data_IF_625926198744
#
_entry.id   IF_625926198744
#
_cell.length_a   1.000
_cell.length_b   1.000
_cell.length_c   1.000
_cell.angle_alpha   90.00
_cell.angle_beta   90.00
_cell.angle_gamma   90.00
#
_symmetry.space_group_name_H-M   'P 1'
#
loop_
_entity.id
_entity.type
_entity.pdbx_description
1 polymer ?
#
# COMPACT_ATOMS: atom_id res chain seq x y z
N UNK A 1 12.97 10.69 2.73
CA UNK A 1 13.15 9.95 1.75
C UNK A 1 11.45 8.96 1.69
N UNK A 2 10.66 8.85 0.69
CA UNK A 2 10.03 8.16 0.38
C UNK A 2 10.02 6.81 0.92
N UNK A 3 8.99 6.60 2.03
CA UNK A 3 9.15 5.25 2.59
C UNK A 3 8.32 4.37 1.58
N UNK A 4 7.64 4.89 0.56
CA UNK A 4 6.56 3.45 -0.10
C UNK A 4 7.47 3.83 -1.87
N UNK A 5 7.91 3.07 -2.31
CA UNK A 5 8.36 3.02 -4.03
C UNK A 5 7.23 2.28 -4.80
N UNK A 6 6.28 1.94 -4.65
CA UNK A 6 4.80 1.71 -5.33
C UNK A 6 3.53 2.75 -5.30
N UNK A 7 3.22 3.33 -6.78
CA UNK A 7 1.81 4.01 -5.72
C UNK A 7 1.36 3.49 -7.33
N UNK A 8 0.19 3.41 -7.40
CA UNK A 8 -0.55 3.31 -8.98
C UNK A 8 -2.12 3.96 -8.39
N UNK A 9 -2.58 5.27 -8.89
CA UNK A 9 -3.86 5.45 -8.88
C UNK A 9 -4.97 5.03 -10.07
N UNK A 10 -6.19 5.66 -10.25
CA UNK A 10 -6.58 6.02 -11.74
C UNK A 10 -6.95 7.21 -12.14
N UNK A 11 -7.19 7.13 -13.26
CA UNK A 11 -6.48 7.84 -14.14
C UNK A 11 -7.12 9.63 -13.60
N UNK A 12 -7.83 9.40 -12.68
CA UNK A 12 -8.27 10.79 -12.19
C UNK A 12 -8.15 10.88 -10.95
N UNK A 13 -6.76 10.70 -10.73
CA UNK A 13 -6.12 10.69 -9.29
C UNK A 13 -7.15 10.62 -8.01
N UNK A 14 -8.85 10.24 -8.02
CA UNK A 14 -9.43 10.02 -6.64
C UNK A 14 -9.33 9.18 -6.51
N UNK A 15 -8.59 7.63 -6.67
CA UNK A 15 -8.63 6.10 -6.12
C UNK A 15 -7.00 5.90 -6.26
N UNK A 16 -6.35 5.71 -4.74
CA UNK A 16 -5.60 4.49 -5.34
C UNK A 16 -5.74 3.05 -5.23
N UNK A 17 -5.11 2.37 -6.31
CA UNK A 17 -5.22 1.07 -6.63
C UNK A 17 -3.93 0.55 -5.97
N UNK A 18 -2.81 0.94 -5.81
CA UNK A 18 -1.64 0.18 -5.08
C UNK A 18 -1.02 1.00 -4.55
N UNK A 19 -0.62 0.75 -3.86
CA UNK A 19 0.39 1.39 -2.80
C UNK A 19 1.56 0.25 -2.02
N UNK A 20 2.88 0.70 -1.45
CA UNK A 20 3.74 -0.15 -1.18
C UNK A 20 5.00 -0.30 -1.57
N UNK A 21 6.02 -1.53 -0.68
CA UNK A 21 7.63 -0.83 -0.52
C UNK A 21 7.84 -2.48 -0.60
N UNK A 22 8.31 -2.71 -2.67
CA UNK A 22 8.61 -3.52 -3.23
C UNK A 22 10.34 -4.23 -1.99
N UNK A 23 10.28 -5.42 -2.19
CA UNK A 23 10.75 -6.61 -1.71
C UNK A 23 10.82 -7.67 -2.18
N UNK A 24 11.71 -8.22 -1.74
CA UNK A 24 11.76 -9.89 -2.52
C UNK A 24 11.44 -11.29 -2.01
N UNK A 25 10.61 -10.69 -0.53
CA UNK A 25 9.46 -11.46 -0.26
C UNK A 25 8.48 -10.42 0.35
N UNK A 26 7.67 -10.65 -0.89
CA UNK A 26 6.53 -9.66 -0.72
C UNK A 26 5.60 -10.42 0.32
N UNK A 27 4.80 -9.47 0.72
CA UNK A 27 3.07 -9.45 1.43
C UNK A 27 2.10 -9.00 0.13
N UNK A 28 1.05 -9.21 0.27
CA UNK A 28 0.57 -9.06 -0.74
C UNK A 28 -0.81 -8.78 -0.03
N UNK A 29 -1.63 -7.65 0.07
CA UNK A 29 -3.11 -6.96 0.72
C UNK A 29 -4.19 -6.49 -0.22
N UNK A 30 -5.40 -7.36 -0.15
CA UNK A 30 -6.47 -6.82 -0.89
C UNK A 30 -7.44 -6.37 0.27
N UNK A 31 -7.67 -5.01 -0.14
CA UNK A 31 -8.66 -4.38 0.69
C UNK A 31 -9.40 -3.22 0.07
N UNK A 32 -10.62 -2.96 0.71
CA UNK A 32 -11.39 -1.48 0.48
C UNK A 32 -11.12 -1.13 1.43
N UNK A 33 -9.95 0.17 1.14
CA UNK A 33 -9.11 1.26 2.23
C UNK A 33 -9.69 2.31 1.73
N UNK A 34 -10.90 2.92 2.69
CA UNK A 34 -11.14 4.34 1.79
C UNK A 34 -10.43 5.51 2.08
N UNK A 35 -9.40 5.25 2.71
CA UNK A 35 -8.12 6.28 3.04
C UNK A 35 -7.40 6.71 2.36
N UNK A 36 -7.10 7.89 2.24
CA UNK A 36 -6.62 8.81 0.85
C UNK A 36 -4.63 9.12 1.54
N UNK A 37 -4.25 7.59 1.98
CA UNK A 37 -2.53 7.46 1.82
C UNK A 37 -2.55 7.99 0.52
N UNK A 38 -1.06 8.25 0.41
CA UNK A 38 -0.18 8.76 -0.47
C UNK A 38 0.88 8.30 -0.55
N UNK A 39 2.21 8.18 -1.66
CA UNK A 39 3.40 7.97 -1.62
C UNK A 39 4.09 8.52 -0.29
N UNK A 40 3.53 9.93 -0.03
CA UNK A 40 4.50 10.28 0.88
C UNK A 40 3.47 10.51 2.16
N UNK A 41 2.61 9.93 2.46
CA UNK A 41 2.38 10.09 3.97
C UNK A 41 1.08 8.57 4.03
N UNK A 42 1.63 7.70 5.15
CA UNK A 42 0.99 6.44 5.40
C UNK A 42 0.05 6.60 6.04
N UNK A 43 -1.28 6.74 5.93
CA UNK A 43 -2.40 6.16 6.79
C UNK A 43 -1.71 5.24 7.77
N UNK A 44 -3.14 5.09 8.98
CA UNK A 44 -3.20 4.01 9.74
C UNK A 44 -3.25 2.35 9.55
N UNK A 45 -3.67 2.38 8.15
CA UNK A 45 -4.39 0.94 7.46
C UNK A 45 -2.57 0.68 7.11
N UNK A 46 -2.08 1.67 6.40
CA UNK A 46 -0.79 1.43 5.78
C UNK A 46 0.22 0.86 7.03
N UNK A 47 0.27 1.60 7.71
CA UNK A 47 1.17 1.67 9.16
C UNK A 47 1.09 -0.17 9.80
N UNK A 48 -0.38 -0.25 9.77
CA UNK A 48 -0.90 -1.68 10.02
C UNK A 48 -0.29 -2.45 9.17
N UNK A 49 -0.26 -2.59 8.04
CA UNK A 49 0.46 -3.39 7.11
C UNK A 49 1.74 -3.60 7.26
N UNK A 50 2.54 -2.46 7.54
CA UNK A 50 3.59 -2.59 7.23
C UNK A 50 4.07 -3.43 8.70
N UNK A 51 3.37 -2.98 9.59
CA UNK A 51 4.22 -3.59 11.02
C UNK A 51 3.85 -5.45 10.92
N UNK A 52 2.42 -5.87 10.00
CA UNK A 52 2.41 -7.00 9.74
C UNK A 52 3.62 -8.02 8.93
N UNK A 53 3.63 -7.14 7.80
CA UNK A 53 5.05 -7.51 7.47
C UNK A 53 6.59 -7.89 7.84
N UNK A 54 6.56 -6.70 8.38
CA UNK A 54 7.72 -7.02 9.61
C UNK A 54 7.75 -7.83 10.38
N UNK A 55 6.92 -7.88 11.27
CA UNK A 55 6.39 -9.01 12.17
C UNK A 55 6.45 -10.21 11.32
N UNK A 56 5.92 -10.69 10.68
CA UNK A 56 6.15 -11.44 9.84
C UNK A 56 7.52 -12.16 9.12
N UNK A 57 8.10 -11.21 8.85
CA UNK A 57 9.44 -11.26 8.03
C UNK A 57 9.79 -11.27 6.49
N UNK A 58 8.55 -10.79 6.25
CA UNK A 58 8.38 -9.91 4.99
C UNK A 58 9.45 -8.73 4.39
N UNK A 59 9.35 -8.26 3.78
CA UNK A 59 10.94 -7.02 3.43
C UNK A 59 10.03 -6.04 2.47
N UNK A 60 8.87 -6.56 1.80
CA UNK A 60 8.41 -5.29 1.32
C UNK A 60 6.77 -5.80 1.44
N UNK A 61 5.79 -5.01 0.85
CA UNK A 61 4.83 -5.24 1.09
C UNK A 61 3.86 -4.32 -0.37
N UNK A 62 2.14 -4.96 -0.77
CA UNK A 62 1.74 -4.32 -1.78
C UNK A 62 0.17 -4.04 -1.16
N UNK A 63 -0.25 -3.02 -1.16
CA UNK A 63 -1.79 -2.59 -0.44
C UNK A 63 -2.41 -2.70 -1.99
N UNK A 64 -3.22 -3.76 -2.90
CA UNK A 64 -4.18 -3.78 -3.55
C UNK A 64 -5.36 -2.67 -3.11
N UNK A 65 -6.37 -1.90 -3.40
CA UNK A 65 -7.40 -1.50 -3.22
C UNK A 65 -8.02 -2.02 -4.04
N UNK A 66 -9.27 -2.35 -3.68
CA UNK A 66 -10.37 -3.05 -5.09
C UNK A 66 -11.06 -1.54 -5.36
N UNK A 67 -11.19 -1.73 -6.44
CA UNK A 67 -12.40 0.06 -7.11
C UNK A 67 -13.28 -0.87 -8.09
N UNK A 68 -14.02 -0.62 -8.17
CA UNK A 68 -15.56 -0.87 -9.16
C UNK A 68 -14.90 0.09 -10.03
N UNK A 69 -14.83 -0.63 -11.31
CA UNK A 69 -14.45 -0.22 -12.86
C UNK A 69 -15.71 0.26 -13.28
#
# INVERSE_FOLDING_TARGET
>A
MNQHNIYVNDCNNKRRLALGKSGKRMLFVIGLNPSTATDAEADPTIKRVEKVANNAGFDGYLMLNLCSI
#
